data_IF_859134513233
#
_entry.id   IF_859134513233
#
_cell.length_a   1.000
_cell.length_b   1.000
_cell.length_c   1.000
_cell.angle_alpha   90.00
_cell.angle_beta   90.00
_cell.angle_gamma   90.00
#
_symmetry.space_group_name_H-M   'P 1'
#
loop_
_entity.id
_entity.type
_entity.pdbx_description
1 polymer ?
#
# COMPACT_ATOMS: atom_id res chain seq x y z
N UNK A 1 7.36 8.48 9.89
CA UNK A 1 7.75 10.32 10.14
C UNK A 1 6.95 10.19 11.51
N UNK A 2 7.79 11.31 12.26
CA UNK A 2 7.10 11.82 13.61
C UNK A 2 7.58 13.10 13.69
N UNK A 3 6.51 13.67 14.11
CA UNK A 3 6.25 15.27 13.74
C UNK A 3 7.27 16.02 15.01
N UNK A 4 8.03 15.81 15.17
CA UNK A 4 9.08 16.92 16.04
C UNK A 4 10.61 16.33 16.38
N UNK A 5 11.37 16.42 17.43
CA UNK A 5 12.45 15.67 16.89
C UNK A 5 13.29 14.44 17.78
N UNK A 6 13.92 13.59 17.33
CA UNK A 6 14.47 12.50 17.69
C UNK A 6 14.31 11.95 19.28
N UNK A 7 14.71 12.96 19.97
CA UNK A 7 14.88 12.60 21.67
C UNK A 7 13.17 12.53 21.89
N UNK A 8 12.88 13.68 21.89
CA UNK A 8 10.89 13.37 22.15
C UNK A 8 10.67 12.09 21.26
N UNK A 9 10.98 11.66 19.96
CA UNK A 9 10.27 10.43 19.35
C UNK A 9 10.96 9.44 20.36
N UNK A 10 11.94 9.26 20.88
CA UNK A 10 13.15 7.74 21.89
C UNK A 10 12.43 8.16 23.10
N UNK A 11 11.59 9.23 23.69
CA UNK A 11 11.08 9.26 24.83
C UNK A 11 9.75 8.60 24.69
N UNK A 12 8.62 8.97 23.88
CA UNK A 12 7.58 8.03 23.38
C UNK A 12 7.65 6.87 23.14
N UNK A 13 8.62 6.19 22.24
CA UNK A 13 8.48 4.75 22.29
C UNK A 13 8.79 4.10 23.25
N UNK A 14 9.87 4.21 23.66
CA UNK A 14 10.54 3.92 24.86
C UNK A 14 9.72 3.62 25.94
N UNK A 15 8.45 4.41 26.10
CA UNK A 15 7.36 4.09 27.37
C UNK A 15 6.46 3.36 26.36
N UNK A 16 6.02 3.64 25.36
CA UNK A 16 4.83 3.19 24.39
C UNK A 16 5.17 1.51 23.51
N UNK A 17 6.36 1.23 23.83
CA UNK A 17 6.66 0.23 22.42
C UNK A 17 8.40 0.08 22.88
N UNK A 18 8.19 -0.24 23.84
CA UNK A 18 10.04 -0.07 24.11
C UNK A 18 10.46 -1.56 23.13
N UNK A 19 9.76 -2.66 22.82
CA UNK A 19 9.21 -3.38 22.58
C UNK A 19 10.42 -3.29 20.68
N UNK A 20 10.27 -2.29 20.51
CA UNK A 20 11.08 -1.70 18.85
C UNK A 20 12.43 -1.37 19.50
N UNK A 21 12.67 -1.04 20.24
CA UNK A 21 14.40 -0.83 20.58
C UNK A 21 14.97 0.14 19.64
N UNK A 22 14.04 1.00 19.98
CA UNK A 22 14.85 1.90 18.71
C UNK A 22 15.98 3.23 19.81
N UNK A 23 17.07 2.93 18.68
CA UNK A 23 17.69 3.57 18.95
C UNK A 23 18.19 5.15 18.41
N UNK A 24 18.97 6.54 19.36
CA UNK A 24 19.03 7.59 18.69
C UNK A 24 19.78 7.54 17.40
N UNK A 25 21.04 6.67 17.21
CA UNK A 25 21.92 7.06 15.75
C UNK A 25 21.29 6.54 14.27
N UNK A 26 19.80 5.41 14.28
CA UNK A 26 19.23 5.26 13.51
C UNK A 26 18.07 6.42 13.03
N UNK A 27 17.80 7.63 13.67
CA UNK A 27 16.90 8.32 13.36
C UNK A 27 17.78 9.65 12.30
N UNK A 28 16.79 9.79 11.19
CA UNK A 28 17.38 10.79 10.73
C UNK A 28 16.56 12.39 10.91
N UNK A 29 16.98 12.97 11.66
CA UNK A 29 16.19 14.89 11.90
C UNK A 29 16.31 15.27 10.49
N UNK A 30 15.09 15.86 10.13
CA UNK A 30 15.23 16.49 8.56
C UNK A 30 14.18 17.06 8.33
N UNK A 31 13.73 18.08 7.57
CA UNK A 31 12.56 19.12 7.18
C UNK A 31 11.55 18.18 6.54
N UNK A 32 10.34 18.60 6.64
CA UNK A 32 9.03 18.01 6.09
C UNK A 32 9.56 17.61 4.73
N UNK A 33 10.28 18.38 4.04
CA UNK A 33 9.90 18.12 2.45
C UNK A 33 11.02 17.18 2.15
N UNK A 34 12.06 17.30 2.82
CA UNK A 34 12.93 16.21 2.48
C UNK A 34 12.74 14.80 3.30
N UNK A 35 11.80 14.84 4.09
CA UNK A 35 11.06 13.15 4.54
C UNK A 35 10.16 12.81 3.14
N UNK A 36 9.72 13.26 2.87
CA UNK A 36 9.02 13.67 1.76
C UNK A 36 10.03 12.50 0.21
N UNK A 37 11.10 13.19 0.17
CA UNK A 37 12.14 12.31 -0.49
C UNK A 37 12.77 10.99 -0.27
N UNK A 38 12.38 10.76 1.01
CA UNK A 38 12.75 9.48 1.72
C UNK A 38 11.26 8.14 1.79
N UNK A 39 10.43 8.81 1.44
CA UNK A 39 8.87 7.98 1.32
C UNK A 39 8.89 8.01 -0.15
N UNK A 40 9.35 8.48 -1.02
CA UNK A 40 9.37 8.49 -2.26
C UNK A 40 10.64 7.52 -2.85
N UNK A 41 11.30 7.01 -1.97
CA UNK A 41 12.67 6.27 -2.63
C UNK A 41 13.65 7.34 -2.99
N UNK A 42 13.65 8.58 -2.85
CA UNK A 42 14.14 9.75 -3.22
C UNK A 42 15.79 9.30 -2.15
N UNK A 43 16.78 9.68 -2.64
CA UNK A 43 18.12 10.00 -1.75
C UNK A 43 17.70 11.06 -0.73
N UNK A 44 17.47 11.06 0.67
CA UNK A 44 17.65 12.17 1.52
C UNK A 44 18.96 13.59 1.21
N UNK A 45 18.79 14.43 1.52
CA UNK A 45 19.52 15.51 0.89
C UNK A 45 19.88 15.62 -0.44
N UNK A 46 19.20 15.37 -1.54
CA UNK A 46 18.71 15.63 -2.94
C UNK A 46 17.83 16.57 -3.00
N UNK A 47 18.07 17.48 -3.73
CA UNK A 47 17.20 18.86 -4.61
C UNK A 47 15.97 18.58 -5.04
N UNK A 48 15.41 19.25 -3.79
CA UNK A 48 13.59 19.15 -3.85
C UNK A 48 13.27 19.35 -5.46
N UNK A 49 13.92 19.52 -6.23
CA UNK A 49 13.07 20.24 -7.53
C UNK A 49 12.69 18.89 -8.44
N UNK A 50 13.71 17.60 -7.89
CA UNK A 50 13.21 16.39 -8.52
C UNK A 50 11.90 16.27 -8.21
N UNK A 51 11.09 16.65 -7.03
CA UNK A 51 9.89 16.03 -7.20
C UNK A 51 8.71 16.70 -8.19
N UNK A 52 9.10 17.74 -8.72
CA UNK A 52 9.08 18.31 -10.19
C UNK A 52 8.84 17.57 -11.47
N UNK A 53 9.37 16.92 -11.40
CA UNK A 53 10.12 15.85 -12.44
C UNK A 53 9.30 14.51 -12.65
N UNK A 54 8.54 14.56 -13.84
CA UNK A 54 7.40 13.40 -13.94
C UNK A 54 7.95 12.11 -14.62
N UNK A 55 9.43 11.36 -13.88
CA UNK A 55 9.74 10.31 -14.55
C UNK A 55 8.54 9.06 -14.46
N UNK A 56 8.46 8.70 -15.90
CA UNK A 56 7.49 7.54 -16.26
C UNK A 56 7.81 6.42 -15.89
N UNK A 57 8.03 5.52 -15.09
CA UNK A 57 8.68 3.86 -14.91
C UNK A 57 7.36 3.22 -14.62
N UNK A 58 7.20 1.79 -15.89
CA UNK A 58 5.65 1.11 -15.92
C UNK A 58 6.10 -0.44 -15.00
N UNK A 59 5.77 -0.26 -14.19
CA UNK A 59 5.65 -1.36 -12.93
C UNK A 59 4.22 -2.19 -13.14
N UNK A 60 4.60 -3.24 -13.38
CA UNK A 60 3.25 -4.10 -13.20
C UNK A 60 2.64 -4.55 -11.98
N UNK A 61 1.44 -4.30 -11.16
CA UNK A 61 1.39 -4.40 -9.62
C UNK A 61 0.25 -4.57 -9.86
N UNK A 62 0.32 -6.00 -9.04
CA UNK A 62 -1.05 -6.48 -8.33
C UNK A 62 -1.31 -5.77 -6.99
N UNK A 63 -2.81 -5.19 -6.40
CA UNK A 63 -2.34 -4.42 -5.27
C UNK A 63 -4.24 -4.94 -4.53
N UNK A 64 -3.96 -5.10 -3.23
CA UNK A 64 -5.45 -5.04 -2.53
C UNK A 64 -5.36 -4.48 -1.74
N UNK A 65 -6.17 -4.83 -0.91
CA UNK A 65 -6.31 -3.53 0.65
C UNK A 65 -7.76 -4.36 1.15
N UNK A 66 -7.43 -4.08 2.67
CA UNK A 66 -8.24 -5.03 3.76
C UNK A 66 -8.19 -3.54 4.68
N UNK A 67 -9.17 -3.32 5.51
CA UNK A 67 -9.15 -2.69 6.99
C UNK A 67 -9.28 -3.36 8.04
N UNK A 68 -8.67 -3.20 9.37
CA UNK A 68 -8.53 -4.24 10.14
C UNK A 68 -9.32 -3.56 11.60
N UNK A 69 -9.92 -4.30 12.07
CA UNK A 69 -11.30 -3.70 13.14
C UNK A 69 -10.65 -4.32 14.39
N UNK A 70 -9.85 -5.60 14.53
CA UNK A 70 -9.45 -6.49 15.49
C UNK A 70 -8.12 -6.72 15.34
N UNK A 71 -7.27 -6.84 16.04
CA UNK A 71 -5.76 -7.67 15.95
C UNK A 71 -5.69 -8.93 15.60
N UNK A 72 -5.07 -8.92 14.71
CA UNK A 72 -4.64 -10.57 13.95
C UNK A 72 -3.76 -11.30 15.22
N UNK A 73 -5.25 -12.35 15.06
CA UNK A 73 -3.97 -13.33 15.93
C UNK A 73 -2.39 -13.55 15.63
N UNK A 74 -1.74 -14.09 16.77
CA UNK A 74 -0.53 -14.71 16.67
C UNK A 74 -0.16 -15.48 15.88
N UNK A 75 -1.08 -16.55 15.64
CA UNK A 75 -1.24 -18.09 14.36
C UNK A 75 -1.48 -17.30 13.14
N UNK A 76 -2.90 -16.39 13.25
CA UNK A 76 -2.99 -15.79 11.93
C UNK A 76 -1.38 -15.16 11.45
N UNK A 77 -0.78 -13.92 12.33
CA UNK A 77 0.11 -13.49 11.79
C UNK A 77 1.48 -14.57 10.94
N UNK A 78 1.33 -15.45 11.91
CA UNK A 78 2.70 -16.55 11.50
C UNK A 78 1.80 -17.50 10.44
N UNK A 79 0.98 -17.70 9.78
CA UNK A 79 0.38 -17.97 8.77
C UNK A 79 0.70 -17.07 7.51
N UNK A 80 0.41 -15.85 7.59
CA UNK A 80 0.59 -14.83 6.23
C UNK A 80 2.49 -14.41 6.35
N UNK A 81 2.90 -14.66 7.26
CA UNK A 81 4.80 -14.67 7.14
C UNK A 81 5.32 -16.24 6.95
N UNK A 82 4.66 -17.42 6.62
CA UNK A 82 5.50 -18.76 6.21
C UNK A 82 4.60 -18.49 4.82
N UNK A 83 3.23 -17.56 4.02
CA UNK A 83 2.88 -17.87 2.94
C UNK A 83 4.01 -16.30 2.11
N UNK A 84 4.31 -15.72 2.82
CA UNK A 84 4.91 -14.66 2.58
C UNK A 84 6.33 -14.82 1.96
N UNK A 85 7.03 -15.78 3.27
CA UNK A 85 8.42 -16.52 2.91
C UNK A 85 8.29 -17.58 1.52
N UNK A 86 7.30 -18.46 1.24
CA UNK A 86 6.92 -19.26 0.63
C UNK A 86 6.75 -18.91 -1.03
N UNK A 87 6.00 -17.63 -1.00
CA UNK A 87 5.87 -16.76 -2.51
C UNK A 87 7.24 -15.69 -2.80
N UNK A 88 8.07 -15.55 -1.75
CA UNK A 88 9.42 -14.53 -1.66
C UNK A 88 8.74 -13.03 -2.32
N UNK A 89 7.62 -12.93 -3.21
CA UNK A 89 7.56 -11.65 -3.94
C UNK A 89 6.62 -10.83 -3.44
N UNK A 90 5.75 -11.28 -2.58
CA UNK A 90 4.71 -10.44 -2.41
C UNK A 90 4.95 -8.80 -0.69
N UNK A 91 4.56 -8.24 -1.17
CA UNK A 91 4.97 -7.17 0.24
C UNK A 91 3.66 -7.01 0.94
N UNK A 92 3.65 -6.15 1.67
CA UNK A 92 2.46 -5.91 3.00
C UNK A 92 2.90 -4.50 3.35
N UNK A 93 1.92 -3.66 3.46
CA UNK A 93 2.25 -2.30 3.92
C UNK A 93 1.38 -2.04 5.37
N UNK A 94 1.18 -2.13 6.48
CA UNK A 94 0.41 -1.70 7.47
C UNK A 94 0.53 0.04 8.17
N UNK A 95 -0.70 0.37 7.29
CA UNK A 95 -0.96 1.87 7.80
C UNK A 95 -1.99 2.27 8.86
N UNK A 96 -1.64 2.63 10.33
CA UNK A 96 -2.24 2.85 11.27
C UNK A 96 -3.28 3.69 11.15
N UNK A 97 -4.42 3.92 11.77
CA UNK A 97 -5.85 4.33 11.72
C UNK A 97 -5.57 4.87 12.99
N UNK A 98 -6.61 5.75 13.77
CA UNK A 98 -6.83 6.44 14.51
C UNK A 98 -6.69 8.13 14.65
N UNK A 99 -6.19 8.15 15.77
CA UNK A 99 -5.60 9.70 15.59
C UNK A 99 -6.75 10.55 15.04
N UNK A 100 -6.37 11.30 14.33
CA UNK A 100 -7.57 12.15 13.37
C UNK A 100 -8.65 11.67 12.65
N UNK A 101 -8.22 10.74 12.30
CA UNK A 101 -9.02 9.45 11.46
C UNK A 101 -10.39 9.18 12.15
N UNK A 102 -10.19 8.52 13.30
CA UNK A 102 -10.96 8.27 14.68
C UNK A 102 -12.24 9.59 14.70
N UNK A 103 -11.73 10.93 14.74
CA UNK A 103 -12.70 11.95 15.00
C UNK A 103 -13.26 12.55 14.28
N UNK A 104 -13.08 12.11 12.95
CA UNK A 104 -14.29 12.52 11.61
C UNK A 104 -15.37 11.52 11.73
N UNK A 105 -16.53 12.20 11.21
CA UNK A 105 -17.54 11.24 10.98
C UNK A 105 -18.06 10.67 9.66
N UNK A 106 -17.92 9.36 10.03
CA UNK A 106 -18.20 8.72 8.54
C UNK A 106 -18.60 9.04 7.35
N UNK A 107 -19.70 9.73 7.34
CA UNK A 107 -20.60 10.37 6.42
C UNK A 107 -20.06 11.78 6.03
N UNK A 108 -18.85 12.49 7.04
CA UNK A 108 -18.50 13.87 6.47
C UNK A 108 -17.53 13.78 5.17
N UNK A 109 -17.37 13.17 4.39
CA UNK A 109 -17.01 12.96 3.40
C UNK A 109 -17.08 11.73 2.43
N UNK A 110 -17.21 11.31 1.25
CA UNK A 110 -17.05 10.01 0.68
C UNK A 110 -16.46 9.04 0.97
N UNK A 111 -15.40 9.03 2.13
CA UNK A 111 -14.19 8.10 2.11
C UNK A 111 -14.96 7.94 3.81
N UNK A 112 -15.38 6.50 3.76
CA UNK A 112 -16.25 6.32 4.89
C UNK A 112 -15.05 5.50 6.03
N UNK A 113 -13.95 5.02 5.75
CA UNK A 113 -13.32 4.33 6.99
C UNK A 113 -12.76 5.44 8.00
N UNK A 114 -13.17 5.28 8.96
CA UNK A 114 -12.77 6.33 10.12
C UNK A 114 -12.32 5.59 11.24
N UNK A 115 -13.90 5.67 12.55
CA UNK A 115 -13.62 5.59 13.69
C UNK A 115 -13.34 3.56 13.18
N UNK A 116 -12.89 3.02 14.47
CA UNK A 116 -13.44 1.39 14.70
C UNK A 116 -12.28 0.79 13.61
N UNK A 117 -11.51 1.43 13.09
CA UNK A 117 -10.22 0.93 12.10
C UNK A 117 -8.90 1.40 12.64
N UNK A 118 -8.31 -0.36 13.03
CA UNK A 118 -7.02 0.03 13.35
C UNK A 118 -6.04 0.23 12.79
N UNK A 119 -6.01 -0.51 11.07
CA UNK A 119 -5.25 -0.08 10.15
C UNK A 119 -5.54 -0.18 9.26
N UNK A 120 -5.14 0.08 8.07
CA UNK A 120 -5.19 -0.19 6.35
C UNK A 120 -3.98 -1.43 6.50
N UNK A 121 -4.25 -2.62 5.84
CA UNK A 121 -3.55 -3.09 5.25
C UNK A 121 -3.13 -3.42 3.59
N UNK A 122 -2.16 -2.93 2.82
CA UNK A 122 -2.14 -3.46 0.91
C UNK A 122 -1.29 -4.38 1.11
N UNK A 123 -1.58 -5.39 0.47
CA UNK A 123 -1.23 -6.45 -0.39
C UNK A 123 -0.81 -5.97 -1.47
N UNK A 124 0.09 -5.98 -2.17
CA UNK A 124 0.87 -5.66 -3.44
C UNK A 124 2.08 -6.99 -3.55
N UNK A 125 2.28 -7.49 -4.71
CA UNK A 125 3.34 -7.95 -5.87
C UNK A 125 3.64 -6.80 -7.24
N UNK A 126 5.10 -6.67 -7.36
CA UNK A 126 5.45 -5.40 -8.25
C UNK A 126 6.29 -6.93 -8.82
N UNK A 127 5.65 -7.03 -10.28
CA UNK A 127 6.56 -7.87 -11.19
C UNK A 127 7.10 -6.97 -12.38
N UNK A 128 8.25 -6.50 -12.37
CA UNK A 128 8.82 -5.76 -13.55
C UNK A 128 9.67 -6.90 -14.62
N UNK A 129 9.15 -8.34 -14.39
CA UNK A 129 9.32 -9.37 -15.58
C UNK A 129 8.41 -10.22 -16.02
N UNK A 130 7.47 -10.77 -15.21
CA UNK A 130 6.18 -11.51 -15.60
C UNK A 130 5.03 -11.22 -15.22
N UNK A 131 4.77 -10.16 -16.35
CA UNK A 131 3.03 -9.84 -16.06
C UNK A 131 1.96 -10.91 -16.45
N UNK A 132 2.36 -11.96 -17.16
CA UNK A 132 1.46 -12.93 -17.52
C UNK A 132 1.33 -14.17 -16.59
N UNK A 133 1.88 -14.23 -15.73
CA UNK A 133 1.83 -15.30 -13.83
C UNK A 133 0.83 -14.91 -13.61
N UNK A 134 0.32 -13.86 -13.72
CA UNK A 134 -0.99 -13.56 -12.68
C UNK A 134 -2.68 -13.85 -13.15
N UNK A 135 -2.69 -14.17 -14.47
CA UNK A 135 -4.04 -14.72 -14.46
C UNK A 135 -4.14 -15.97 -15.52
N UNK A 136 -2.73 -16.70 -15.42
CA UNK A 136 -2.55 -18.22 -16.26
C UNK A 136 -3.14 -18.40 -17.25
N UNK A 137 -3.39 -19.87 -17.53
CA UNK A 137 -5.01 -19.83 -18.83
C UNK A 137 -6.70 -19.46 -18.34
N UNK A 138 -6.77 -18.70 -16.93
CA UNK A 138 -8.12 -18.41 -16.64
C UNK A 138 -8.69 -16.63 -17.39
N UNK A 139 -7.73 -15.85 -18.12
CA UNK A 139 -7.76 -14.78 -18.73
C UNK A 139 -8.89 -14.45 -19.62
N UNK A 140 -8.83 -15.89 -20.55
CA UNK A 140 -10.07 -15.75 -21.46
C UNK A 140 -11.29 -16.18 -21.01
N UNK A 141 -11.46 -17.07 -19.99
CA UNK A 141 -12.69 -17.37 -19.46
C UNK A 141 -13.39 -15.66 -18.82
N UNK A 142 -12.23 -14.89 -18.02
CA UNK A 142 -12.90 -13.80 -16.82
C UNK A 142 -13.50 -12.95 -18.23
N UNK A 143 -12.97 -12.89 -19.32
CA UNK A 143 -13.09 -11.91 -20.47
C UNK A 143 -14.68 -12.34 -21.15
N UNK A 144 -15.12 -13.66 -21.09
CA UNK A 144 -15.75 -14.12 -21.63
C UNK A 144 -17.14 -13.98 -20.76
N UNK A 145 -17.05 -14.19 -19.20
CA UNK A 145 -18.01 -13.46 -18.44
C UNK A 145 -18.27 -12.20 -17.98
N UNK A 146 -17.06 -11.05 -18.47
CA UNK A 146 -17.06 -9.89 -18.34
C UNK A 146 -18.48 -9.23 -19.27
N UNK A 147 -17.95 -10.63 -20.35
CA UNK A 147 -18.40 -9.82 -22.03
C UNK A 147 -19.55 -9.89 -22.25
N UNK A 148 -20.24 -11.04 -21.42
CA UNK A 148 -21.73 -11.17 -21.05
C UNK A 148 -22.73 -10.39 -20.02
N UNK A 149 -21.80 -10.12 -18.97
CA UNK A 149 -22.40 -9.55 -17.92
C UNK A 149 -22.78 -7.99 -18.42
N UNK A 150 -21.95 -7.42 -18.94
CA UNK A 150 -21.89 -5.80 -19.64
C UNK A 150 -21.12 -5.74 -21.03
N UNK A 151 -22.64 -5.58 -21.88
CA UNK A 151 -22.24 -5.50 -23.09
C UNK A 151 -21.83 -3.74 -23.60
N UNK A 152 -21.13 -3.47 -22.96
CA UNK A 152 -20.79 -2.26 -23.44
C UNK A 152 -19.56 -1.68 -22.68
N UNK A 153 -18.85 -2.41 -21.82
CA UNK A 153 -17.94 -1.88 -21.10
C UNK A 153 -17.89 -0.65 -20.18
N UNK A 154 -19.13 -0.70 -19.78
CA UNK A 154 -19.76 0.44 -19.17
C UNK A 154 -18.71 0.86 -17.56
N UNK A 155 -18.34 -0.32 -16.80
CA UNK A 155 -17.63 -0.04 -15.65
C UNK A 155 -16.19 -0.67 -16.61
N UNK A 156 -15.23 0.14 -16.90
CA UNK A 156 -13.69 -0.27 -16.67
C UNK A 156 -13.18 1.02 -15.98
N UNK A 157 -11.62 0.55 -15.16
CA UNK A 157 -10.17 1.29 -15.12
C UNK A 157 -8.74 0.16 -16.30
N UNK A 158 -7.98 1.41 -15.56
CA UNK A 158 -6.57 0.47 -16.00
C UNK A 158 -6.38 -0.72 -15.56
N UNK A 159 -7.13 -1.32 -14.27
CA UNK A 159 -6.79 -2.73 -14.17
C UNK A 159 -8.37 -3.69 -14.44
N UNK A 160 -9.13 -3.58 -15.16
CA UNK A 160 -9.83 -4.08 -15.57
C UNK A 160 -9.45 -5.00 -16.85
N UNK A 161 -10.35 -6.27 -16.47
CA UNK A 161 -10.59 -7.30 -17.83
C UNK A 161 -11.18 -6.32 -18.98
N UNK A 162 -10.91 -6.60 -20.25
CA UNK A 162 -10.88 -6.12 -21.23
C UNK A 162 -12.56 -6.79 -21.47
N UNK A 163 -13.09 -6.83 -23.12
CA UNK A 163 -14.34 -7.42 -23.46
C UNK A 163 -14.46 -7.84 -24.91
N UNK A 164 -14.68 -8.91 -25.55
CA UNK A 164 -14.54 -9.03 -26.95
C UNK A 164 -15.40 -8.01 -27.70
N UNK A 165 -15.02 -7.79 -29.07
CA UNK A 165 -13.62 -8.39 -30.02
C UNK A 165 -12.44 -7.33 -29.07
N UNK A 166 -11.52 -7.89 -29.59
CA UNK A 166 -10.35 -7.03 -29.26
C UNK A 166 -9.74 -6.53 -31.07
N UNK A 167 -9.45 -5.48 -30.97
CA UNK A 167 -9.43 -4.82 -32.40
C UNK A 167 -8.13 -4.56 -32.15
N UNK A 168 -6.97 -4.96 -33.38
CA UNK A 168 -6.14 -5.41 -33.33
C UNK A 168 -5.65 -3.83 -33.80
N UNK A 169 -5.04 -2.38 -33.87
CA UNK A 169 -3.95 -1.94 -34.67
C UNK A 169 -2.54 -2.19 -33.99
#
# INVERSE_FOLDING_TARGET
>A
MFLGDASTLLTVLNRRLPELGLVRYVCTETSWIQSVLFWTNIRVGTSEIVLLQSNITVNYIKRKSDYVHEPISRTGLESIWRKMIELEIPAMAFNPYEGMMAKISPTATPFPYRADNLWKIQSYVEDTRHGEKYFDGNFERLVEIKTRVGSGNFFRNEHSFPVKPYFNI
#
